data_IF_452537129971
#
_entry.id   IF_452537129971
#
_cell.length_a   1.000
_cell.length_b   1.000
_cell.length_c   1.000
_cell.angle_alpha   90.00
_cell.angle_beta   90.00
_cell.angle_gamma   90.00
#
_symmetry.space_group_name_H-M   'P 1'
#
loop_
_entity.id
_entity.type
_entity.pdbx_description
1 polymer ?
#
# COMPACT_ATOMS: atom_id res chain seq x y z
N UNK A 1 5.03 -16.38 -20.20
CA UNK A 1 6.24 -14.84 -19.95
C UNK A 1 5.17 -13.81 -19.39
N UNK A 2 3.40 -14.18 -19.14
CA UNK A 2 2.27 -13.34 -18.90
C UNK A 2 2.32 -13.31 -17.19
N UNK A 3 2.95 -13.85 -16.15
CA UNK A 3 2.87 -13.40 -15.15
C UNK A 3 3.89 -12.74 -14.36
N UNK A 4 4.74 -12.42 -14.44
CA UNK A 4 5.38 -11.37 -14.16
C UNK A 4 4.97 -9.94 -14.15
N UNK A 5 4.47 -9.24 -12.75
CA UNK A 5 4.15 -8.04 -12.46
C UNK A 5 4.93 -6.99 -13.00
N UNK A 6 6.12 -7.19 -11.77
CA UNK A 6 7.62 -6.50 -11.39
C UNK A 6 8.66 -7.13 -12.06
N UNK A 7 9.67 -6.31 -12.60
CA UNK A 7 11.48 -6.87 -12.32
C UNK A 7 12.18 -5.50 -12.34
N UNK A 8 12.89 -5.66 -11.23
CA UNK A 8 13.91 -4.96 -10.68
C UNK A 8 15.07 -5.41 -10.78
N UNK A 9 16.13 -4.85 -11.97
CA UNK A 9 17.32 -5.09 -11.59
C UNK A 9 18.33 -4.84 -11.18
N UNK A 10 19.38 -4.45 -10.41
CA UNK A 10 20.87 -3.53 -9.64
C UNK A 10 20.27 -2.17 -9.48
N UNK A 11 18.90 -2.10 -8.93
CA UNK A 11 18.50 -0.90 -8.26
C UNK A 11 19.56 -0.14 -7.08
N UNK A 12 19.72 1.56 -7.07
CA UNK A 12 20.59 1.95 -6.39
C UNK A 12 20.05 3.39 -6.28
N UNK A 13 19.96 3.72 -5.27
CA UNK A 13 19.49 4.86 -4.81
C UNK A 13 20.47 5.74 -3.78
N UNK A 14 20.66 6.83 -3.89
CA UNK A 14 20.99 7.91 -2.81
C UNK A 14 20.20 8.83 -2.53
N UNK A 15 20.43 9.74 -1.12
CA UNK A 15 20.49 11.46 -1.39
C UNK A 15 21.54 11.95 -0.88
N UNK A 16 21.45 12.86 -1.89
CA UNK A 16 22.59 13.85 -1.75
C UNK A 16 23.95 12.77 -1.86
N UNK A 17 24.67 12.57 -1.01
CA UNK A 17 26.16 12.02 -0.47
C UNK A 17 25.62 10.44 0.40
N UNK A 18 24.23 10.16 1.32
CA UNK A 18 24.30 9.01 1.92
C UNK A 18 23.39 8.25 0.36
N UNK A 19 23.70 7.09 0.37
CA UNK A 19 23.31 5.80 0.60
C UNK A 19 22.28 5.20 1.00
N UNK A 20 21.14 4.83 0.27
CA UNK A 20 19.84 5.13 0.67
C UNK A 20 19.69 2.71 0.82
N UNK A 21 20.07 2.59 -0.96
CA UNK A 21 20.56 0.68 -1.14
C UNK A 21 20.94 1.13 -2.25
N UNK A 22 21.51 0.08 -2.42
CA UNK A 22 22.53 -0.82 -3.77
C UNK A 22 21.98 -2.06 -4.07
N UNK A 23 22.12 -1.61 -5.36
CA UNK A 23 22.00 -3.63 -6.03
C UNK A 23 20.88 -4.20 -5.93
N UNK A 24 19.60 -3.60 -5.36
CA UNK A 24 18.33 -4.04 -4.99
C UNK A 24 18.02 -4.62 -6.45
N UNK A 25 17.41 -6.19 -6.71
CA UNK A 25 16.89 -6.85 -7.41
C UNK A 25 15.96 -7.56 -7.19
N UNK A 26 14.92 -7.79 -7.36
CA UNK A 26 13.38 -9.05 -7.47
C UNK A 26 12.95 -8.68 -8.38
N UNK A 27 11.46 -9.38 -8.33
CA UNK A 27 10.60 -9.93 -9.46
C UNK A 27 9.33 -10.25 -8.15
N UNK A 28 8.15 -9.79 -9.08
CA UNK A 28 7.39 -9.82 -8.24
C UNK A 28 6.08 -10.71 -9.65
N UNK A 29 5.75 -11.54 -9.46
CA UNK A 29 4.41 -12.58 -10.13
C UNK A 29 3.22 -12.22 -9.93
N UNK A 30 2.24 -12.27 -10.44
CA UNK A 30 0.48 -12.45 -10.10
C UNK A 30 0.64 -13.40 -8.87
N UNK A 31 0.04 -13.32 -7.27
CA UNK A 31 -0.35 -13.73 -6.59
C UNK A 31 0.38 -13.85 -5.15
N UNK A 32 1.70 -13.54 -5.49
CA UNK A 32 2.83 -13.07 -4.61
C UNK A 32 2.72 -11.87 -4.34
N UNK A 33 3.61 -11.71 -2.86
CA UNK A 33 3.86 -10.51 -1.89
C UNK A 33 5.23 -10.65 -1.59
N UNK A 34 5.49 -9.39 -1.90
CA UNK A 34 6.78 -8.76 -1.29
C UNK A 34 6.76 -7.59 -0.10
N UNK A 35 7.34 -8.40 0.87
CA UNK A 35 7.57 -7.48 2.02
C UNK A 35 8.98 -6.65 1.89
N UNK A 36 9.20 -5.53 1.95
CA UNK A 36 10.38 -4.82 2.25
C UNK A 36 10.44 -4.61 3.25
N UNK A 37 11.59 -5.14 4.06
CA UNK A 37 12.05 -4.84 5.13
C UNK A 37 13.41 -3.59 5.33
N UNK A 38 13.44 -2.79 6.48
CA UNK A 38 15.21 -2.66 6.56
C UNK A 38 14.64 -1.83 8.21
N UNK A 39 15.99 -0.73 8.31
CA UNK A 39 15.59 -0.04 9.36
C UNK A 39 14.90 1.40 9.18
N UNK A 40 14.58 2.43 9.94
CA UNK A 40 14.24 3.36 9.77
C UNK A 40 15.31 4.07 8.54
N UNK A 41 14.86 5.09 7.76
CA UNK A 41 15.35 5.56 6.52
C UNK A 41 16.17 5.02 5.66
N UNK A 42 16.43 3.74 5.68
CA UNK A 42 17.24 2.75 4.76
C UNK A 42 16.26 2.68 3.35
N UNK A 43 15.10 3.70 2.90
CA UNK A 43 14.88 3.99 1.66
C UNK A 43 13.87 3.21 1.58
N UNK A 44 13.25 2.52 1.90
CA UNK A 44 11.75 2.03 1.72
C UNK A 44 10.40 2.36 0.82
N UNK A 45 10.15 3.64 1.39
CA UNK A 45 8.97 4.19 0.88
C UNK A 45 10.05 5.17 -0.61
N UNK A 46 11.08 4.92 -0.68
CA UNK A 46 11.76 5.47 -1.73
C UNK A 46 11.52 4.20 -2.98
N UNK A 47 12.10 3.43 -2.68
CA UNK A 47 12.11 1.93 -3.21
C UNK A 47 10.71 1.66 -3.79
N UNK A 48 9.37 2.00 -3.49
CA UNK A 48 7.94 1.63 -3.37
C UNK A 48 8.11 3.01 -4.64
N UNK A 49 8.01 4.15 -4.61
CA UNK A 49 8.17 5.46 -5.24
C UNK A 49 8.78 5.48 -6.73
N UNK A 50 10.43 4.37 -6.47
CA UNK A 50 10.40 3.71 -7.86
C UNK A 50 9.50 2.79 -8.39
N UNK A 51 9.13 1.74 -7.74
CA UNK A 51 8.26 0.73 -8.41
C UNK A 51 7.07 1.32 -9.36
N UNK A 52 6.61 2.50 -8.08
CA UNK A 52 5.33 2.85 -8.90
C UNK A 52 5.93 4.28 -10.47
N UNK A 53 6.80 4.15 -10.27
CA UNK A 53 7.32 5.71 -11.21
C UNK A 53 7.74 7.03 -11.12
N UNK A 54 7.50 7.14 -10.05
CA UNK A 54 7.36 8.54 -9.37
C UNK A 54 8.92 9.09 -8.83
N UNK A 55 9.32 7.85 -9.22
CA UNK A 55 11.33 8.59 -8.78
C UNK A 55 12.09 7.68 -9.72
N UNK A 56 12.91 8.08 -10.64
CA UNK A 56 14.31 7.35 -11.16
C UNK A 56 14.78 6.76 -10.21
N UNK A 57 15.41 5.45 -10.12
CA UNK A 57 16.81 5.08 -9.30
C UNK A 57 17.96 5.95 -10.47
N UNK A 58 18.91 5.80 -9.49
CA UNK A 58 20.06 6.45 -10.58
C UNK A 58 20.95 5.54 -11.07
N UNK A 59 20.92 4.17 -10.64
CA UNK A 59 21.60 2.92 -11.61
C UNK A 59 20.10 1.88 -11.45
N UNK A 60 20.78 0.61 -12.02
CA UNK A 60 19.74 -0.26 -12.23
C UNK A 60 18.30 0.07 -13.58
N UNK A 61 17.36 -0.86 -13.81
CA UNK A 61 16.07 -0.57 -14.10
C UNK A 61 15.06 -1.71 -13.94
N UNK A 62 13.86 -0.92 -14.10
CA UNK A 62 12.91 -1.74 -12.86
C UNK A 62 11.74 -1.32 -14.36
N UNK A 63 11.26 -2.54 -14.66
CA UNK A 63 9.99 -2.83 -15.90
C UNK A 63 8.68 -3.72 -15.06
N UNK A 64 8.20 -2.73 -15.50
CA UNK A 64 6.13 -2.64 -14.70
C UNK A 64 5.37 -3.01 -15.82
N UNK A 65 4.67 -4.15 -16.02
CA UNK A 65 4.24 -4.85 -17.31
C UNK A 65 2.33 -4.60 -16.26
N UNK A 66 1.96 -3.63 -15.10
CA UNK A 66 1.63 -3.61 -14.36
C UNK A 66 0.88 -2.45 -15.45
N UNK A 67 -0.32 -2.27 -16.43
CA UNK A 67 -0.29 -0.75 -17.15
C UNK A 67 -1.19 -0.10 -16.54
N UNK A 68 -1.11 0.86 -15.70
CA UNK A 68 -1.66 1.99 -14.30
C UNK A 68 -2.59 1.38 -13.82
N UNK A 69 -2.75 -0.44 -13.18
CA UNK A 69 -3.56 -0.91 -12.60
C UNK A 69 -3.16 -1.01 -11.31
N UNK A 70 -2.75 -0.01 -10.42
CA UNK A 70 -2.06 0.14 -9.27
C UNK A 70 -2.69 0.96 -8.42
N UNK A 71 -3.36 0.01 -7.08
CA UNK A 71 -3.62 0.62 -5.70
C UNK A 71 -2.48 1.17 -4.89
N UNK A 72 -2.31 2.39 -4.87
CA UNK A 72 -1.26 2.55 -3.75
C UNK A 72 -1.67 3.58 -2.53
N UNK A 73 -1.21 2.96 -1.27
CA UNK A 73 -1.51 3.54 -0.07
C UNK A 73 -0.01 4.09 0.34
N UNK A 74 0.45 5.30 0.23
CA UNK A 74 1.51 5.87 1.00
C UNK A 74 1.35 6.15 2.44
N UNK A 75 2.61 6.46 3.04
CA UNK A 75 2.97 7.25 4.56
C UNK A 75 1.83 7.94 5.23
N UNK A 76 1.45 9.29 4.09
CA UNK A 76 0.27 9.94 4.19
C UNK A 76 -0.65 9.32 3.57
N UNK A 77 -2.23 9.11 4.91
CA UNK A 77 -3.35 8.63 4.13
C UNK A 77 -4.11 9.19 2.82
N UNK A 78 -3.41 10.36 2.54
CA UNK A 78 -3.75 11.51 1.18
C UNK A 78 -5.58 11.71 1.23
N UNK A 79 -5.82 11.93 2.87
CA UNK A 79 -7.11 12.30 2.79
C UNK A 79 -7.52 13.88 2.85
N UNK A 80 -8.45 14.57 2.93
CA UNK A 80 -8.75 16.22 2.88
C UNK A 80 -9.31 16.43 4.30
N UNK A 81 -8.31 16.64 5.15
CA UNK A 81 -8.36 16.74 6.53
C UNK A 81 -9.74 17.84 7.32
N UNK A 82 -10.38 18.71 5.95
CA UNK A 82 -11.31 19.94 6.56
C UNK A 82 -12.75 19.30 6.09
N UNK A 83 -12.64 18.51 5.12
CA UNK A 83 -13.97 17.64 4.35
C UNK A 83 -14.65 16.56 5.19
N UNK A 84 -15.51 16.46 5.49
CA UNK A 84 -15.92 14.95 6.28
C UNK A 84 -15.76 13.50 6.05
N UNK A 85 -15.59 12.66 6.39
CA UNK A 85 -15.47 11.29 5.60
C UNK A 85 -16.17 10.87 4.50
N UNK A 86 -17.58 11.21 4.52
CA UNK A 86 -18.50 11.00 3.29
C UNK A 86 -18.03 11.79 2.27
N UNK A 87 -17.63 12.94 2.38
CA UNK A 87 -17.14 14.11 1.40
C UNK A 87 -15.64 13.08 0.77
N UNK A 88 -15.14 12.57 1.71
CA UNK A 88 -13.50 12.25 1.12
C UNK A 88 -13.80 10.61 0.66
N UNK A 89 -15.00 9.81 0.64
CA UNK A 89 -15.09 9.12 0.48
C UNK A 89 -15.72 9.35 -1.47
N UNK A 90 -16.67 10.34 -1.57
CA UNK A 90 -16.96 10.79 -2.88
C UNK A 90 -15.40 11.00 -3.76
N UNK A 91 -14.97 11.89 -2.79
CA UNK A 91 -13.65 12.47 -3.68
C UNK A 91 -12.81 10.84 -4.23
N UNK A 92 -12.87 9.90 -3.55
CA UNK A 92 -12.59 8.90 -4.14
C UNK A 92 -13.03 7.71 -5.10
N UNK A 93 -13.99 8.59 -5.45
CA UNK A 93 -15.35 7.40 -6.21
C UNK A 93 -16.15 6.45 -5.96
N UNK A 94 -16.04 6.20 -4.64
CA UNK A 94 -16.34 4.90 -4.23
C UNK A 94 -17.84 5.01 -3.58
N UNK A 95 -18.50 6.19 -3.33
CA UNK A 95 -20.02 6.76 -3.10
C UNK A 95 -21.11 5.39 -3.18
N UNK A 96 -20.96 4.96 -4.81
CA UNK A 96 -21.72 3.83 -5.46
C UNK A 96 -21.49 3.12 -5.55
N UNK A 97 -19.80 2.51 -4.73
CA UNK A 97 -19.29 1.19 -4.95
C UNK A 97 -20.42 0.21 -4.25
N UNK A 98 -21.10 -1.11 -4.63
CA UNK A 98 -21.53 -2.20 -4.31
C UNK A 98 -21.04 -2.63 -2.22
N UNK A 99 -20.25 -2.83 -2.58
CA UNK A 99 -19.75 -3.08 -0.92
C UNK A 99 -19.37 -2.43 0.22
N UNK A 100 -19.69 -0.99 -0.70
CA UNK A 100 -18.59 0.38 0.77
C UNK A 100 -19.61 0.18 2.14
N UNK A 101 -21.13 0.16 1.92
CA UNK A 101 -21.92 -0.32 2.95
C UNK A 101 -20.92 -1.20 4.38
N UNK A 102 -20.95 -2.41 3.50
CA UNK A 102 -19.74 -3.42 4.61
C UNK A 102 -18.59 -2.95 4.96
N UNK A 103 -17.78 -2.23 4.26
CA UNK A 103 -16.86 -1.99 4.56
C UNK A 103 -16.77 -1.11 5.65
N UNK A 104 -17.74 0.16 5.68
CA UNK A 104 -18.14 1.06 6.83
C UNK A 104 -18.34 0.65 8.26
N UNK A 105 -19.28 -0.85 7.97
CA UNK A 105 -19.64 -1.46 8.91
C UNK A 105 -18.28 -2.36 9.34
N UNK A 106 -17.45 -3.04 8.15
CA UNK A 106 -16.56 -3.50 9.20
C UNK A 106 -15.27 -2.51 9.81
N UNK A 107 -15.03 -1.27 9.58
CA UNK A 107 -14.08 -0.79 10.08
C UNK A 107 -14.84 0.15 10.80
N UNK A 108 -15.86 0.47 11.18
CA UNK A 108 -16.64 1.42 12.03
C UNK A 108 -16.33 2.38 11.98
N UNK A 109 -16.49 2.89 10.31
CA UNK A 109 -16.70 3.98 9.96
C UNK A 109 -17.92 4.91 9.62
N UNK A 110 -19.30 4.03 9.36
CA UNK A 110 -20.35 4.30 9.50
C UNK A 110 -20.94 5.50 10.29
N UNK A 111 -20.82 5.42 11.92
CA UNK A 111 -21.03 6.77 12.73
C UNK A 111 -20.44 7.66 12.57
N UNK A 112 -19.34 7.97 11.85
CA UNK A 112 -18.45 8.91 11.66
C UNK A 112 -18.81 10.07 10.06
N UNK A 113 -19.79 9.33 9.51
CA UNK A 113 -19.30 9.83 7.97
C UNK A 113 -19.04 11.55 8.01
N UNK A 114 -20.58 12.51 8.84
CA UNK A 114 -20.33 13.50 9.14
C UNK A 114 -19.35 14.28 9.68
N UNK A 115 -18.24 13.28 10.04
CA UNK A 115 -17.23 14.02 11.18
C UNK A 115 -16.37 14.45 9.97
N UNK A 116 -15.61 15.46 10.41
CA UNK A 116 -14.11 15.88 9.50
C UNK A 116 -13.24 14.81 10.07
N UNK A 117 -12.43 15.30 8.72
CA UNK A 117 -11.40 13.70 9.38
C UNK A 117 -9.79 14.52 9.68
N UNK A 118 -9.98 15.60 9.89
CA UNK A 118 -9.28 16.69 10.94
C UNK A 118 -9.53 15.89 12.76
N UNK A 119 -10.62 15.42 12.90
CA UNK A 119 -11.55 15.25 14.52
C UNK A 119 -11.20 13.59 14.33
N UNK A 120 -10.56 13.15 12.93
CA UNK A 120 -10.77 11.28 13.37
C UNK A 120 -9.04 11.34 14.13
N UNK A 121 -9.42 10.07 15.20
CA UNK A 121 -7.66 9.29 15.08
C UNK A 121 -6.67 8.84 13.67
N UNK A 122 -5.67 9.07 14.41
CA UNK A 122 -4.79 8.61 13.18
C UNK A 122 -5.58 7.17 12.80
N UNK A 123 -5.65 5.78 13.72
CA UNK A 123 -6.27 4.90 13.60
C UNK A 123 -7.53 4.78 12.13
N UNK A 124 -8.32 5.87 12.47
CA UNK A 124 -9.88 5.90 11.92
C UNK A 124 -9.51 6.43 10.13
N UNK A 125 -8.33 7.64 10.41
CA UNK A 125 -7.93 8.15 9.41
C UNK A 125 -7.35 7.35 8.47
N UNK A 126 -6.56 6.07 9.12
CA UNK A 126 -5.87 4.89 8.20
C UNK A 126 -7.09 3.81 7.94
N UNK A 127 -8.18 4.05 8.66
CA UNK A 127 -9.49 2.89 8.29
C UNK A 127 -9.71 3.43 6.81
N UNK A 128 -10.00 4.84 6.91
CA UNK A 128 -10.76 5.51 5.81
C UNK A 128 -10.09 5.45 4.19
N UNK A 129 -8.72 5.70 4.67
CA UNK A 129 -7.53 5.94 3.85
C UNK A 129 -7.47 4.36 2.82
N UNK A 130 -7.88 3.42 3.62
CA UNK A 130 -7.83 1.86 3.16
C UNK A 130 -9.20 1.53 2.38
N UNK A 131 -10.04 2.22 2.53
CA UNK A 131 -11.43 2.01 1.62
C UNK A 131 -10.73 2.03 0.50
N UNK A 132 -9.70 2.87 -0.67
CA UNK A 132 -9.63 2.78 -1.54
C UNK A 132 -9.06 1.16 -2.05
N UNK A 133 -8.22 0.78 -0.80
CA UNK A 133 -7.68 -0.76 -1.27
C UNK A 133 -8.80 -1.78 -1.17
N UNK A 134 -9.54 -1.63 0.21
CA UNK A 134 -10.25 -2.54 -0.04
C UNK A 134 -11.30 -2.80 -1.45
N UNK A 135 -11.96 -1.66 -1.98
CA UNK A 135 -13.17 -1.45 -2.61
C UNK A 135 -12.31 -1.19 -3.98
N UNK A 136 -10.89 -1.12 -4.26
CA UNK A 136 -9.67 -0.78 -5.41
C UNK A 136 -10.25 -1.99 -6.04
N UNK A 137 -10.11 -1.92 -7.63
CA UNK A 137 -10.09 -3.69 -8.69
C UNK A 137 -8.69 -3.14 -9.32
N UNK A 138 -7.73 -3.83 -8.84
CA UNK A 138 -6.51 -3.47 -9.66
C UNK A 138 -5.65 -4.86 -9.07
N UNK A 139 -4.47 -4.61 -10.10
CA UNK A 139 -3.95 -6.29 -10.31
C UNK A 139 -2.25 -6.15 -9.29
N UNK A 140 -2.03 -4.90 -8.83
CA UNK A 140 -1.05 -4.73 -7.90
C UNK A 140 -1.21 -3.62 -6.88
N UNK A 141 -1.31 -3.94 -5.85
CA UNK A 141 -1.52 -3.27 -4.37
C UNK A 141 0.15 -3.09 -3.86
N UNK A 142 0.30 -1.85 -3.75
CA UNK A 142 1.32 -0.95 -2.88
C UNK A 142 1.20 -0.34 -1.67
N UNK A 143 1.89 -1.10 -0.67
CA UNK A 143 1.50 -0.16 0.59
C UNK A 143 2.84 0.32 1.29
N UNK A 144 2.63 1.32 2.04
CA UNK A 144 3.70 2.05 3.14
C UNK A 144 3.20 1.91 4.34
N UNK A 145 3.60 1.48 4.97
CA UNK A 145 3.41 1.03 6.81
C UNK A 145 2.00 0.94 6.71
N UNK A 146 0.76 -0.24 6.12
CA UNK A 146 -0.49 0.01 6.35
C UNK A 146 -0.86 -0.37 7.67
N UNK A 147 -0.14 -1.17 8.70
CA UNK A 147 -0.61 -1.66 9.90
C UNK A 147 -0.34 -1.23 10.92
N UNK A 148 0.43 0.27 10.83
CA UNK A 148 0.98 1.45 11.91
C UNK A 148 -0.86 2.04 11.90
N UNK A 149 -1.03 1.99 13.02
CA UNK A 149 -1.86 2.98 14.26
C UNK A 149 -3.48 2.16 13.78
N UNK A 150 -3.21 1.10 13.12
CA UNK A 150 -4.63 0.18 13.39
C UNK A 150 -4.62 -1.10 15.25
N UNK A 151 -5.07 -1.23 15.53
CA UNK A 151 -5.58 -2.37 16.32
C UNK A 151 -5.72 -3.76 16.08
N UNK A 152 -4.99 -4.27 16.68
CA UNK A 152 -5.16 -5.55 16.39
C UNK A 152 -6.53 -6.58 15.38
N UNK A 153 -7.52 -6.01 15.61
CA UNK A 153 -8.48 -6.91 15.03
C UNK A 153 -8.41 -6.26 13.52
N UNK A 154 -7.80 -5.21 13.50
CA UNK A 154 -8.39 -4.16 11.87
C UNK A 154 -7.07 -4.57 11.40
N UNK A 155 -5.60 -5.15 11.69
CA UNK A 155 -5.13 -6.08 11.27
C UNK A 155 -4.99 -6.67 10.88
N UNK A 156 -6.01 -7.57 11.78
CA UNK A 156 -6.30 -9.17 10.95
C UNK A 156 -6.82 -8.98 9.48
N UNK A 157 -7.85 -8.24 9.80
CA UNK A 157 -8.90 -7.67 8.83
C UNK A 157 -7.93 -7.19 7.76
N UNK A 158 -7.04 -6.58 7.35
CA UNK A 158 -6.21 -6.00 6.28
C UNK A 158 -4.96 -7.61 6.35
N UNK A 159 -4.96 -8.04 7.13
CA UNK A 159 -3.83 -9.35 6.97
C UNK A 159 -5.04 -10.20 5.75
N UNK A 160 -5.72 -11.03 6.18
CA UNK A 160 -7.02 -11.48 5.76
C UNK A 160 -7.25 -11.12 4.56
N UNK A 161 -7.41 -9.69 4.12
CA UNK A 161 -7.49 -8.99 2.84
C UNK A 161 -6.59 -9.43 2.08
N UNK A 162 -5.94 -8.71 2.36
CA UNK A 162 -4.20 -9.25 1.43
C UNK A 162 -4.47 -10.83 1.31
N UNK A 163 -3.87 -11.30 1.91
CA UNK A 163 -4.24 -13.03 1.20
C UNK A 163 -5.27 -13.64 0.39
N UNK A 164 -6.54 -13.18 0.36
CA UNK A 164 -7.75 -13.03 0.11
C UNK A 164 -7.32 -12.48 -1.70
N UNK A 165 -6.48 -11.47 -1.46
CA UNK A 165 -5.75 -10.78 -3.21
C UNK A 165 -4.90 -11.49 -3.76
N UNK A 166 -4.13 -11.83 -3.15
CA UNK A 166 -3.04 -12.81 -3.35
C UNK A 166 -3.64 -14.17 -4.03
N UNK A 167 -4.62 -14.77 -3.67
CA UNK A 167 -5.42 -15.92 -4.07
C UNK A 167 -6.12 -15.28 -5.67
N UNK A 168 -6.61 -14.23 -5.62
CA UNK A 168 -7.05 -13.73 -6.88
C UNK A 168 -5.90 -13.17 -8.32
N UNK A 169 -4.93 -13.69 -7.80
CA UNK A 169 -3.63 -13.70 -8.38
C UNK A 169 -3.37 -11.69 -8.37
N UNK A 170 -3.65 -11.20 -7.71
CA UNK A 170 -3.02 -10.20 -7.72
C UNK A 170 -1.35 -10.11 -6.84
N UNK A 171 -0.71 -9.06 -7.60
CA UNK A 171 0.66 -8.74 -6.75
C UNK A 171 0.42 -7.75 -5.26
N UNK A 172 1.61 -7.68 -4.45
CA UNK A 172 1.54 -7.12 -3.79
C UNK A 172 2.74 -6.66 -2.94
N UNK A 173 2.56 -5.55 -2.77
CA UNK A 173 4.00 -4.92 -2.76
C UNK A 173 3.69 -4.58 -0.90
N UNK A 174 4.49 -4.25 -0.04
CA UNK A 174 3.72 -3.30 1.27
C UNK A 174 5.40 -3.37 2.17
N UNK A 175 5.46 -2.41 3.12
CA UNK A 175 6.30 -2.04 4.18
C UNK A 175 5.79 -2.48 5.00
N UNK A 176 6.51 -2.94 6.38
CA UNK A 176 6.28 -2.86 7.84
C UNK A 176 6.93 -3.24 8.63
N UNK A 177 7.28 -2.60 10.02
CA UNK A 177 8.28 -3.08 10.83
C UNK A 177 7.58 -3.40 11.81
N UNK A 178 5.66 -3.73 11.61
CA UNK A 178 4.76 -4.62 12.60
C UNK A 178 4.83 -5.94 12.03
N UNK A 179 4.66 -7.23 12.70
CA UNK A 179 4.32 -8.32 12.31
C UNK A 179 2.68 -8.28 11.71
N UNK A 180 2.91 -9.24 10.74
CA UNK A 180 1.65 -9.53 10.05
C UNK A 180 1.57 -10.98 9.63
N UNK A 181 0.15 -11.49 9.40
CA UNK A 181 0.30 -12.69 8.98
C UNK A 181 -0.24 -12.77 7.32
N UNK A 182 0.65 -12.16 6.55
CA UNK A 182 0.05 -12.14 5.54
C UNK A 182 1.61 -13.02 4.66
N UNK A 183 0.77 -14.08 3.68
CA UNK A 183 2.06 -15.38 3.16
C UNK A 183 2.66 -14.38 1.65
N UNK A 184 4.40 -13.98 2.43
CA UNK A 184 5.35 -13.02 1.91
C UNK A 184 6.24 -13.28 1.49
N UNK A 185 7.28 -13.20 0.94
CA UNK A 185 8.93 -13.37 -0.02
C UNK A 185 9.29 -11.81 1.05
N UNK A 186 10.29 -11.72 1.61
CA UNK A 186 11.12 -10.73 2.38
C UNK A 186 11.87 -9.82 1.56
N UNK A 187 12.04 -9.09 1.06
CA UNK A 187 13.23 -8.32 1.01
C UNK A 187 14.09 -7.48 1.90
N UNK A 188 15.05 -8.03 2.19
CA UNK A 188 15.82 -6.75 2.83
C UNK A 188 16.48 -5.52 2.27
N UNK A 189 16.27 -4.40 2.77
CA UNK A 189 17.50 -3.43 1.96
C UNK A 189 18.07 -2.47 3.71
N UNK A 190 19.46 -2.52 3.20
CA UNK A 190 20.03 -1.35 4.09
C UNK A 190 20.95 -0.85 3.55
#
# INVERSE_FOLDING_TARGET
MHDILITADNLSYKINENRLFSSVSFSLKKGECLHIKGSNGSGKSTLLRIILGITSPIKGEIKANVKRNIAYLGHKNALKSYLSVEDNITLMGLSNHKDLKEYLETLSLKKLLDIKVANLSYGQQKKLALLRIFLGNTNLIVLDEPFVGLDIENQNILSNFLNKQLQKERGIIFTSHINCDVDSKTLKID
#
